data_IF_761073576700
#
_entry.id   IF_761073576700
#
_cell.length_a   1.000
_cell.length_b   1.000
_cell.length_c   1.000
_cell.angle_alpha   90.00
_cell.angle_beta   90.00
_cell.angle_gamma   90.00
#
_symmetry.space_group_name_H-M   'P 1'
#
loop_
_entity.id
_entity.type
_entity.pdbx_description
1 polymer ?
#
# COMPACT_ATOMS: atom_id res chain seq x y z
N UNK A 1 -101.96 -1.34 -14.57
CA UNK A 1 -100.96 -1.10 -15.58
C UNK A 1 -99.95 -0.13 -15.71
N UNK A 2 -99.98 1.26 -14.68
CA UNK A 2 -99.21 2.08 -14.91
C UNK A 2 -97.87 1.31 -13.80
N UNK A 3 -98.21 1.06 -12.89
CA UNK A 3 -97.10 0.48 -11.87
C UNK A 3 -96.19 0.00 -12.32
N UNK A 4 -96.23 -1.29 -13.18
CA UNK A 4 -95.74 -2.35 -13.92
C UNK A 4 -94.71 -1.28 -14.15
N UNK A 5 -95.03 -0.26 -14.89
CA UNK A 5 -94.58 0.71 -16.46
C UNK A 5 -93.21 1.47 -15.65
N UNK A 6 -93.47 2.07 -14.49
CA UNK A 6 -93.00 2.92 -13.53
C UNK A 6 -91.78 1.75 -12.98
N UNK A 7 -91.90 0.57 -12.02
CA UNK A 7 -90.88 -0.34 -12.06
C UNK A 7 -89.78 -0.89 -13.29
N UNK A 8 -90.33 -0.66 -13.94
CA UNK A 8 -89.64 -1.21 -15.14
C UNK A 8 -88.83 -0.12 -15.74
N UNK A 9 -89.20 1.83 -15.80
CA UNK A 9 -88.72 2.57 -15.77
C UNK A 9 -87.18 3.06 -14.72
N UNK A 10 -88.05 2.30 -13.27
CA UNK A 10 -86.97 2.83 -12.98
C UNK A 10 -85.88 1.37 -12.41
N UNK A 11 -86.21 0.03 -12.90
CA UNK A 11 -85.27 -0.80 -12.93
C UNK A 11 -83.67 -0.44 -14.14
N UNK A 12 -84.30 -0.17 -15.34
CA UNK A 12 -83.22 0.31 -16.36
C UNK A 12 -82.59 1.47 -15.87
N UNK A 13 -83.33 2.39 -15.49
CA UNK A 13 -82.55 3.40 -14.34
C UNK A 13 -81.56 3.32 -13.88
N UNK A 14 -81.82 2.12 -12.90
CA UNK A 14 -80.88 1.52 -11.80
C UNK A 14 -79.87 0.97 -12.66
N UNK A 15 -80.24 0.11 -13.74
CA UNK A 15 -79.31 -1.12 -14.37
C UNK A 15 -78.02 0.40 -15.19
N UNK A 16 -78.86 1.44 -15.68
CA UNK A 16 -77.61 2.73 -16.43
C UNK A 16 -77.08 2.54 -15.48
N UNK A 17 -77.32 3.35 -14.12
CA UNK A 17 -76.15 4.04 -13.50
C UNK A 17 -75.29 2.77 -12.41
N UNK A 18 -75.79 1.87 -12.08
CA UNK A 18 -75.09 0.91 -11.90
C UNK A 18 -73.54 0.42 -13.12
N UNK A 19 -74.09 0.38 -14.02
CA UNK A 19 -73.17 0.47 -15.19
C UNK A 19 -72.37 1.76 -15.15
N UNK A 20 -72.78 2.93 -15.12
CA UNK A 20 -72.05 4.04 -15.11
C UNK A 20 -71.11 4.27 -14.07
N UNK A 21 -71.02 3.59 -12.43
CA UNK A 21 -70.74 3.45 -11.66
C UNK A 21 -69.42 2.08 -11.71
N UNK A 22 -69.85 1.28 -12.30
CA UNK A 22 -68.97 0.26 -12.46
C UNK A 22 -67.76 0.38 -13.39
N UNK A 23 -68.30 1.47 -14.60
CA UNK A 23 -67.30 2.08 -15.35
C UNK A 23 -66.42 2.83 -14.83
N UNK A 24 -66.92 3.82 -13.61
CA UNK A 24 -65.89 4.85 -13.55
C UNK A 24 -65.03 4.19 -11.94
N UNK A 25 -65.45 3.18 -11.07
CA UNK A 25 -64.77 2.27 -10.47
C UNK A 25 -63.93 1.62 -11.26
N UNK A 26 -63.78 1.26 -12.67
CA UNK A 26 -62.76 0.52 -12.90
C UNK A 26 -61.80 1.00 -13.56
N UNK A 27 -62.50 2.40 -14.05
CA UNK A 27 -60.98 3.64 -14.85
C UNK A 27 -60.47 4.47 -13.58
N UNK A 28 -60.68 4.36 -12.14
CA UNK A 28 -60.63 5.07 -11.29
C UNK A 28 -59.43 4.07 -10.54
N UNK A 29 -59.83 2.91 -10.78
CA UNK A 29 -59.04 1.80 -10.47
C UNK A 29 -57.70 1.38 -11.04
N UNK A 30 -57.83 1.58 -12.57
CA UNK A 30 -57.01 1.38 -13.63
C UNK A 30 -55.75 3.03 -13.36
N UNK A 31 -56.17 3.49 -13.20
CA UNK A 31 -55.23 4.89 -12.93
C UNK A 31 -54.36 4.71 -11.43
N UNK A 32 -55.29 4.25 -10.82
CA UNK A 32 -54.86 3.99 -9.09
C UNK A 32 -53.64 2.91 -9.55
N UNK A 33 -53.67 1.79 -10.04
CA UNK A 33 -52.44 0.91 -10.57
C UNK A 33 -51.54 1.63 -11.22
N UNK A 34 -51.60 2.29 -12.30
CA UNK A 34 -51.06 2.60 -13.05
C UNK A 34 -49.91 3.59 -12.63
N UNK A 35 -50.57 4.70 -11.55
CA UNK A 35 -49.55 5.10 -10.43
C UNK A 35 -49.06 4.52 -9.65
N UNK A 36 -49.45 3.05 -9.09
CA UNK A 36 -48.94 2.24 -7.98
C UNK A 36 -47.56 2.01 -9.05
N UNK A 37 -47.51 1.20 -10.05
CA UNK A 37 -46.59 0.75 -10.96
C UNK A 37 -45.51 1.89 -11.06
N UNK A 38 -45.87 3.03 -11.72
CA UNK A 38 -44.78 3.80 -11.49
C UNK A 38 -44.21 4.32 -10.39
N UNK A 39 -44.60 4.40 -9.37
CA UNK A 39 -44.28 4.22 -8.34
C UNK A 39 -42.63 3.23 -7.69
N UNK A 40 -43.35 2.36 -7.79
CA UNK A 40 -42.68 1.30 -7.17
C UNK A 40 -41.41 1.11 -8.40
N UNK A 41 -41.81 1.44 -9.67
CA UNK A 41 -40.53 1.52 -10.90
C UNK A 41 -39.38 2.51 -10.48
N UNK A 42 -40.16 3.66 -9.81
CA UNK A 42 -39.13 4.44 -9.34
C UNK A 42 -38.56 4.65 -8.24
N UNK A 43 -39.42 3.90 -7.43
CA UNK A 43 -38.21 3.08 -5.83
C UNK A 43 -37.03 2.17 -6.40
N UNK A 44 -37.26 1.51 -6.75
CA UNK A 44 -36.45 0.03 -7.47
C UNK A 44 -35.46 0.56 -8.06
N UNK A 45 -35.33 1.37 -8.96
CA UNK A 45 -34.58 2.54 -9.88
C UNK A 45 -33.59 3.36 -9.20
N UNK A 46 -34.37 3.72 -8.29
CA UNK A 46 -33.71 4.84 -7.00
C UNK A 46 -32.70 3.80 -6.00
N UNK A 47 -33.46 3.09 -5.37
CA UNK A 47 -32.47 1.64 -4.92
C UNK A 47 -31.55 1.09 -5.13
N UNK A 48 -31.31 0.80 -7.12
CA UNK A 48 -30.80 0.12 -7.60
C UNK A 48 -29.48 1.70 -7.58
N UNK A 49 -29.83 2.22 -7.94
CA UNK A 49 -28.66 4.04 -8.08
C UNK A 49 -28.02 4.19 -6.83
N UNK A 50 -28.90 4.11 -5.79
CA UNK A 50 -28.38 3.75 -4.33
C UNK A 50 -27.01 2.94 -4.03
N UNK A 51 -27.49 1.83 -4.55
CA UNK A 51 -26.47 0.46 -4.17
C UNK A 51 -25.18 0.92 -5.34
N UNK A 52 -25.50 0.79 -6.46
CA UNK A 52 -24.63 0.96 -7.46
C UNK A 52 -23.67 2.22 -7.04
N UNK A 53 -24.06 3.54 -6.58
CA UNK A 53 -23.17 4.55 -6.21
C UNK A 53 -22.38 4.08 -4.83
N UNK A 54 -23.04 3.68 -3.67
CA UNK A 54 -22.34 2.42 -2.45
C UNK A 54 -21.18 1.90 -3.13
N UNK A 55 -21.62 1.01 -4.04
CA UNK A 55 -20.79 0.19 -4.82
C UNK A 55 -19.07 1.24 -5.12
N UNK A 56 -19.48 1.56 -6.31
CA UNK A 56 -18.84 2.59 -6.45
C UNK A 56 -17.83 3.34 -5.31
N UNK A 57 -18.07 3.95 -4.53
CA UNK A 57 -17.46 4.67 -3.51
C UNK A 57 -16.83 3.57 -2.67
N UNK A 58 -17.65 2.34 -2.45
CA UNK A 58 -16.17 1.38 -1.91
C UNK A 58 -14.97 1.15 -2.70
N UNK A 59 -15.21 0.85 -3.93
CA UNK A 59 -14.14 0.38 -4.90
C UNK A 59 -13.14 1.62 -5.00
N UNK A 60 -13.61 2.52 -5.02
CA UNK A 60 -12.86 3.83 -5.21
C UNK A 60 -12.26 3.70 -3.92
N UNK A 61 -12.91 3.93 -2.42
CA UNK A 61 -12.02 3.60 -1.11
C UNK A 61 -11.02 2.57 -1.19
N UNK A 62 -11.14 1.11 -1.76
CA UNK A 62 -10.55 0.16 -1.49
C UNK A 62 -9.06 0.37 -2.60
N UNK A 63 -9.48 0.99 -3.73
CA UNK A 63 -8.01 1.39 -4.38
C UNK A 63 -7.67 2.07 -3.99
N UNK A 64 -7.98 3.55 -3.07
CA UNK A 64 -7.46 4.34 -2.45
C UNK A 64 -6.04 3.44 -1.59
N UNK A 65 -6.76 2.68 -0.98
CA UNK A 65 -6.16 2.02 0.41
C UNK A 65 -5.32 1.29 -0.50
N UNK A 66 -5.44 0.80 -1.59
CA UNK A 66 -4.35 -0.43 -1.93
C UNK A 66 -3.16 0.83 -2.62
N UNK A 67 -3.27 1.46 -3.13
CA UNK A 67 -2.42 2.41 -3.88
C UNK A 67 -1.46 3.03 -2.30
N UNK A 68 -2.13 3.59 -1.52
CA UNK A 68 -1.17 4.21 -0.11
C UNK A 68 -0.92 2.71 0.27
N UNK A 69 -1.12 1.40 0.36
CA UNK A 69 -0.08 0.25 1.31
C UNK A 69 0.87 0.41 -0.15
N UNK A 70 0.73 0.30 -1.51
CA UNK A 70 1.66 -0.01 -2.49
C UNK A 70 2.66 0.76 -2.26
N UNK A 71 2.54 2.23 -1.92
CA UNK A 71 3.65 3.60 -1.71
C UNK A 71 3.98 3.27 -0.74
N UNK A 72 3.18 2.85 0.36
CA UNK A 72 4.52 2.27 1.63
C UNK A 72 5.02 1.63 1.69
N UNK A 73 4.66 0.70 0.83
CA UNK A 73 5.62 -1.28 0.69
C UNK A 73 7.14 -0.56 0.30
N UNK A 74 6.60 0.03 -1.04
CA UNK A 74 7.68 0.66 -1.87
C UNK A 74 8.66 1.18 -1.19
N UNK A 75 8.39 2.29 -0.01
CA UNK A 75 9.23 3.46 0.77
C UNK A 75 9.93 2.55 1.67
N UNK A 76 9.43 1.19 2.41
CA UNK A 76 9.89 0.22 2.87
C UNK A 76 11.07 -0.45 2.33
N UNK A 77 10.71 -0.45 1.21
CA UNK A 77 11.50 -1.76 0.20
C UNK A 77 12.62 -0.90 0.13
N UNK A 78 12.76 0.69 -0.34
CA UNK A 78 13.50 1.70 -0.59
C UNK A 78 14.62 1.91 0.64
N UNK A 79 13.98 2.05 1.63
CA UNK A 79 14.46 2.43 2.96
C UNK A 79 15.66 1.08 3.03
N UNK A 80 15.27 -0.21 3.25
CA UNK A 80 15.88 -1.15 3.58
C UNK A 80 16.74 -1.73 2.70
N UNK A 81 16.67 -1.50 1.07
CA UNK A 81 17.71 -1.25 0.54
C UNK A 81 19.03 -0.34 0.54
N UNK A 82 18.58 1.00 0.81
CA UNK A 82 19.76 1.62 1.44
C UNK A 82 20.32 1.45 2.36
N UNK A 83 19.83 1.05 3.54
CA UNK A 83 20.23 0.57 4.80
C UNK A 83 21.01 -0.75 4.39
N UNK A 84 20.97 -1.52 4.25
CA UNK A 84 21.53 -2.21 3.45
C UNK A 84 22.70 -2.54 2.50
N UNK A 85 23.03 -1.29 1.96
CA UNK A 85 24.11 -0.37 0.61
C UNK A 85 24.77 0.03 2.10
N UNK A 86 24.45 0.58 2.96
CA UNK A 86 25.00 1.37 4.22
C UNK A 86 26.13 0.38 4.71
N UNK A 87 25.25 -0.61 5.27
CA UNK A 87 25.98 -1.77 6.02
C UNK A 87 26.87 -2.25 5.29
N UNK A 88 26.70 -2.55 3.66
CA UNK A 88 28.18 -2.97 2.85
C UNK A 88 28.99 -2.22 2.82
N UNK A 89 28.73 -0.91 2.44
CA UNK A 89 29.61 0.27 2.30
C UNK A 89 30.84 0.14 3.91
N UNK A 90 29.80 0.13 4.77
CA UNK A 90 30.51 0.16 6.66
C UNK A 90 31.40 -0.94 6.11
N UNK A 91 31.31 -2.37 6.15
CA UNK A 91 32.21 -3.29 6.39
C UNK A 91 33.28 -3.35 5.03
N UNK A 92 32.85 -2.67 4.23
CA UNK A 92 33.81 -2.42 2.76
C UNK A 92 34.92 -1.37 3.65
N UNK A 93 34.35 -0.39 4.24
CA UNK A 93 35.85 0.59 4.60
C UNK A 93 36.57 -0.30 5.99
N UNK A 94 35.72 -0.81 6.53
CA UNK A 94 36.32 -1.40 7.78
C UNK A 94 37.54 -2.91 6.86
N UNK A 95 37.07 -3.39 6.33
CA UNK A 95 37.96 -3.92 5.62
C UNK A 95 39.21 -3.35 4.73
N UNK A 96 38.95 -2.10 4.37
CA UNK A 96 40.12 -1.19 3.67
C UNK A 96 40.94 -1.07 4.88
N UNK A 97 40.44 -0.19 6.30
CA UNK A 97 41.32 0.53 7.31
C UNK A 97 41.97 -0.98 7.62
N UNK A 98 41.12 -1.96 8.10
CA UNK A 98 42.18 -3.52 8.62
C UNK A 98 42.93 -3.83 7.56
N UNK A 99 43.16 -3.58 6.02
CA UNK A 99 44.11 -3.87 5.01
C UNK A 99 45.20 -3.12 5.33
N UNK A 100 45.10 -1.40 5.85
CA UNK A 100 45.66 -0.34 5.79
C UNK A 100 46.57 -0.53 7.59
N UNK A 101 45.73 -0.65 8.35
CA UNK A 101 46.49 -1.26 9.67
C UNK A 101 47.55 -2.42 9.74
N UNK A 102 47.20 -3.30 8.70
CA UNK A 102 48.19 -4.76 8.46
C UNK A 102 49.47 -4.54 7.78
N UNK A 103 48.90 -4.11 6.99
CA UNK A 103 50.34 -3.14 6.05
C UNK A 103 51.33 -2.05 7.00
N UNK A 104 50.77 -1.08 7.26
CA UNK A 104 51.67 -0.62 8.56
C UNK A 104 52.10 -1.20 9.69
N UNK A 105 51.84 -2.29 10.15
CA UNK A 105 52.40 -2.97 11.21
C UNK A 105 53.35 -3.63 10.51
N UNK A 106 52.53 -4.98 9.69
CA UNK A 106 54.01 -5.28 9.02
C UNK A 106 55.65 -4.27 8.16
N UNK A 107 55.18 -2.82 7.63
CA UNK A 107 56.63 -2.40 7.85
C UNK A 107 57.13 -1.91 9.05
N UNK A 108 55.97 -1.66 10.30
CA UNK A 108 56.75 -1.32 11.69
C UNK A 108 57.89 -2.25 12.07
N UNK A 109 57.04 -3.93 11.84
CA UNK A 109 57.68 -5.04 12.00
C UNK A 109 59.30 -5.07 11.45
N UNK A 110 59.65 -4.56 10.34
CA UNK A 110 60.22 -4.39 9.01
C UNK A 110 61.27 -3.66 9.74
N UNK A 111 61.02 -2.06 9.44
CA UNK A 111 62.13 -1.56 10.38
C UNK A 111 62.43 -1.73 11.80
N UNK A 112 61.94 -2.26 13.14
CA UNK A 112 62.05 -2.81 14.17
C UNK A 112 63.23 -3.38 14.00
N UNK A 113 63.07 -4.79 13.14
CA UNK A 113 64.08 -6.10 12.57
C UNK A 113 65.09 -5.48 12.14
N UNK A 114 65.12 -4.44 10.81
CA UNK A 114 66.32 -3.95 10.52
C UNK A 114 66.88 -2.85 11.64
N UNK A 115 66.52 -2.31 12.80
CA UNK A 115 67.15 -1.08 13.99
C UNK A 115 67.77 -2.55 14.53
N UNK A 116 66.91 -3.73 15.16
CA UNK A 116 67.38 -4.47 16.29
C UNK A 116 68.29 -5.31 15.09
N UNK A 117 68.72 -5.53 13.86
CA UNK A 117 69.95 -6.26 12.89
C UNK A 117 71.48 -5.25 13.24
N UNK A 118 70.72 -3.89 13.29
CA UNK A 118 71.89 -2.55 13.41
C UNK A 118 72.37 -2.59 14.86
N UNK A 119 71.66 -2.95 15.65
CA UNK A 119 71.95 -2.42 17.34
C UNK A 119 72.81 -3.75 18.01
N UNK A 120 72.10 -5.02 17.01
CA UNK A 120 72.95 -6.33 17.53
C UNK A 120 73.97 -6.26 17.25
N UNK A 121 74.70 -5.75 15.88
CA UNK A 121 75.85 -6.00 15.41
C UNK A 121 75.89 -6.98 14.36
N UNK A 122 74.73 -7.77 14.12
CA UNK A 122 75.00 -9.00 12.54
C UNK A 122 75.31 -7.97 11.49
N UNK A 123 75.67 -9.26 10.62
CA UNK A 123 76.13 -8.45 9.30
C UNK A 123 77.39 -7.44 9.35
N UNK A 124 78.13 -7.84 10.56
CA UNK A 124 79.29 -6.90 10.70
C UNK A 124 78.93 -5.62 10.36
N UNK A 125 78.13 -4.95 11.20
CA UNK A 125 77.03 -3.47 11.21
C UNK A 125 78.44 -2.65 12.04
N UNK A 126 78.58 -3.39 13.20
CA UNK A 126 79.66 -2.54 14.57
C UNK A 126 81.04 -2.69 14.04
N UNK A 127 81.73 -1.41 13.83
CA UNK A 127 83.21 -1.32 13.40
C UNK A 127 83.56 -2.06 13.86
N UNK A 128 84.94 -2.84 13.72
CA UNK A 128 85.94 -3.75 15.13
C UNK A 128 87.04 -2.58 15.28
N UNK A 129 86.47 -2.05 16.91
CA UNK A 129 87.13 -1.39 17.52
C UNK A 129 88.62 -1.87 17.74
N UNK A 130 89.38 -2.35 17.31
CA UNK A 130 90.91 -2.82 17.47
C UNK A 130 91.23 -2.13 19.19
N UNK A 131 90.88 -2.73 19.93
CA UNK A 131 91.53 -2.26 21.89
C UNK A 131 93.14 -2.77 21.55
N UNK A 132 93.82 -2.30 21.30
CA UNK A 132 95.42 -2.01 21.35
C UNK A 132 95.78 -2.07 23.15
N UNK A 133 95.57 -3.26 24.00
CA UNK A 133 96.16 -3.07 25.03
C UNK A 133 97.81 -2.24 24.84
N UNK A 134 97.48 -1.53 25.56
CA UNK A 134 99.25 -1.04 25.92
C UNK A 134 99.42 -1.74 27.04
N UNK A 135 101.23 -2.05 26.57
CA UNK A 135 101.17 -3.15 27.91
C UNK A 135 101.99 -1.34 28.70
N UNK A 136 101.91 -1.74 29.62
CA UNK A 136 102.22 -0.77 30.89
C UNK A 136 103.54 -1.36 31.29
N UNK A 137 104.43 -0.15 31.18
CA UNK A 137 105.69 -0.58 31.17
C UNK A 137 106.79 -1.17 32.22
#
# INVERSE_FOLDING_TARGET
MIQKRVEEELAKRKDEIEAEVLRRVEEAKRRMEEMAIREMEKKREEELQRQRQRELEEEQRRNEVERIMKENQRKIEEQQRREAEERLRKLEEQRILEEQRAREKAEEERRNRIQQTVILGKNNARPKLAFGIKPKI
#
